data_IF_798566345715
#
_entry.id   IF_798566345715
#
_cell.length_a   1.000
_cell.length_b   1.000
_cell.length_c   1.000
_cell.angle_alpha   90.00
_cell.angle_beta   90.00
_cell.angle_gamma   90.00
#
_symmetry.space_group_name_H-M   'P 1'
#
loop_
_entity.id
_entity.type
_entity.pdbx_description
1 polymer ?
#
# COMPACT_ATOMS: atom_id res chain seq x y z
N UNK A 1 12.15 52.99 -26.74
CA UNK A 1 12.13 51.94 -25.52
C UNK A 1 13.26 51.99 -24.77
N UNK A 2 13.35 52.71 -23.53
CA UNK A 2 14.84 52.48 -23.12
C UNK A 2 15.75 51.35 -22.70
N UNK A 3 17.16 51.38 -22.50
CA UNK A 3 17.51 50.17 -22.48
C UNK A 3 17.87 50.16 -21.41
N UNK A 4 17.26 50.52 -20.40
CA UNK A 4 16.90 49.74 -18.68
C UNK A 4 15.58 48.60 -19.08
N UNK A 5 14.67 49.36 -19.84
CA UNK A 5 13.62 48.29 -19.78
C UNK A 5 13.93 46.95 -20.60
N UNK A 6 14.35 47.17 -21.74
CA UNK A 6 15.07 45.99 -22.24
C UNK A 6 15.67 44.85 -21.50
N UNK A 7 16.73 45.82 -20.24
CA UNK A 7 17.80 44.33 -19.47
C UNK A 7 16.75 43.79 -18.53
N UNK A 8 16.05 44.94 -17.80
CA UNK A 8 15.09 44.57 -16.94
C UNK A 8 14.12 43.06 -17.65
N UNK A 9 13.73 43.36 -18.88
CA UNK A 9 12.64 42.15 -19.06
C UNK A 9 13.97 40.71 -19.40
N UNK A 10 15.14 41.70 -19.91
CA UNK A 10 16.32 40.10 -20.37
C UNK A 10 16.54 39.16 -18.50
N UNK A 11 16.55 40.51 -17.94
CA UNK A 11 16.85 39.42 -17.14
C UNK A 11 15.67 38.48 -15.97
N UNK A 12 14.36 39.11 -16.41
CA UNK A 12 13.69 38.68 -16.04
C UNK A 12 13.31 37.21 -16.29
N UNK A 13 13.34 37.03 -17.99
CA UNK A 13 13.01 36.09 -18.72
C UNK A 13 14.21 35.29 -18.47
N UNK A 14 15.50 35.22 -18.20
CA UNK A 14 16.60 34.65 -18.33
C UNK A 14 16.30 34.24 -16.59
N UNK A 15 16.09 34.90 -15.32
CA UNK A 15 16.08 33.97 -14.15
C UNK A 15 14.03 33.02 -14.30
N UNK A 16 13.14 32.93 -14.90
CA UNK A 16 12.17 32.59 -15.20
C UNK A 16 12.94 31.36 -15.74
N UNK A 17 13.87 31.26 -16.84
CA UNK A 17 13.99 29.70 -17.48
C UNK A 17 14.78 29.05 -16.41
N UNK A 18 15.93 29.88 -15.27
CA UNK A 18 16.59 29.30 -14.66
C UNK A 18 15.90 28.46 -13.69
N UNK A 19 14.76 29.39 -13.15
CA UNK A 19 13.70 28.50 -11.93
C UNK A 19 12.83 27.58 -12.43
N UNK A 20 12.48 27.68 -13.91
CA UNK A 20 12.08 26.36 -14.64
C UNK A 20 12.95 25.52 -14.66
N UNK A 21 13.73 25.40 -14.88
CA UNK A 21 14.69 24.03 -15.12
C UNK A 21 15.85 23.49 -14.13
N UNK A 22 15.77 24.30 -12.59
CA UNK A 22 16.05 23.47 -11.34
C UNK A 22 14.25 23.02 -10.56
N UNK A 23 13.29 23.48 -11.41
CA UNK A 23 11.95 22.32 -10.74
C UNK A 23 12.37 21.39 -11.98
N UNK A 24 12.36 21.38 -13.04
CA UNK A 24 12.90 20.18 -13.91
C UNK A 24 13.72 19.42 -13.42
N UNK A 25 15.13 19.28 -12.80
CA UNK A 25 15.72 18.61 -12.41
C UNK A 25 15.81 18.07 -10.74
N UNK A 26 14.98 19.05 -10.20
CA UNK A 26 13.99 18.29 -8.80
C UNK A 26 13.50 17.57 -9.08
N UNK A 27 12.56 17.89 -9.99
CA UNK A 27 11.60 16.22 -10.63
C UNK A 27 12.22 15.51 -10.89
N UNK A 28 13.21 14.96 -11.45
CA UNK A 28 14.02 14.07 -12.22
C UNK A 28 14.96 13.12 -10.86
N UNK A 29 15.59 14.13 -9.91
CA UNK A 29 16.27 13.63 -9.27
C UNK A 29 15.45 12.69 -8.08
N UNK A 30 13.79 13.55 -7.52
CA UNK A 30 13.17 13.09 -7.32
C UNK A 30 12.49 11.31 -7.57
N UNK A 31 12.24 11.50 -8.84
CA UNK A 31 11.47 10.76 -9.55
C UNK A 31 12.84 8.94 -9.40
N UNK A 32 13.73 9.44 -10.12
CA UNK A 32 15.29 8.91 -9.65
C UNK A 32 15.07 8.12 -7.83
N UNK A 33 14.92 9.01 -6.84
CA UNK A 33 15.21 8.53 -5.86
C UNK A 33 14.02 7.55 -5.68
N UNK A 34 12.48 7.85 -6.21
CA UNK A 34 11.51 7.29 -5.97
C UNK A 34 11.74 5.43 -6.54
N UNK A 35 12.55 5.62 -7.82
CA UNK A 35 12.58 4.43 -8.83
C UNK A 35 13.79 3.65 -8.23
N UNK A 36 14.48 4.17 -7.06
CA UNK A 36 15.36 3.48 -6.79
C UNK A 36 14.69 2.61 -5.55
N UNK A 37 14.37 3.33 -4.47
CA UNK A 37 13.57 2.90 -3.13
C UNK A 37 11.98 1.25 -4.14
N UNK A 38 11.84 1.96 -5.08
CA UNK A 38 10.66 0.98 -5.64
C UNK A 38 11.54 -0.41 -6.53
N UNK A 39 12.90 -0.08 -6.43
CA UNK A 39 13.54 -1.22 -6.81
C UNK A 39 14.27 -1.95 -5.30
N UNK A 40 14.67 -1.26 -4.20
CA UNK A 40 14.89 -1.97 -3.11
C UNK A 40 13.45 -2.76 -2.56
N UNK A 41 12.28 -2.19 -2.53
CA UNK A 41 10.89 -2.80 -2.02
C UNK A 41 10.89 -4.05 -3.20
N UNK A 42 10.99 -4.13 -4.40
CA UNK A 42 11.04 -5.45 -5.43
C UNK A 42 12.12 -6.57 -5.07
N UNK A 43 13.02 -6.16 -4.53
CA UNK A 43 14.16 -7.44 -4.14
C UNK A 43 13.34 -7.45 -2.62
N UNK A 44 12.69 -7.01 -1.58
CA UNK A 44 12.53 -7.22 -0.32
C UNK A 44 11.04 -8.08 -0.86
N UNK A 45 9.77 -7.92 -1.68
CA UNK A 45 8.90 -8.70 -1.84
C UNK A 45 9.33 -9.75 -2.99
N UNK A 46 10.28 -9.96 -3.70
CA UNK A 46 10.54 -11.06 -4.44
C UNK A 46 11.49 -12.42 -3.58
N UNK A 47 11.58 -11.95 -1.93
CA UNK A 47 12.14 -12.86 -1.03
C UNK A 47 10.98 -13.01 -0.15
N UNK A 48 10.21 -12.38 -0.10
CA UNK A 48 8.76 -12.38 0.89
C UNK A 48 8.02 -13.75 0.02
N UNK A 49 7.98 -13.79 -1.29
CA UNK A 49 7.06 -14.23 -2.18
C UNK A 49 7.55 -15.39 -2.31
N UNK A 50 9.27 -15.81 -2.57
CA UNK A 50 9.47 -16.97 -2.50
C UNK A 50 9.44 -17.78 -1.17
N UNK A 51 9.87 -17.11 0.28
CA UNK A 51 9.24 -17.22 1.19
C UNK A 51 7.62 -18.06 2.02
N UNK A 52 6.71 -16.85 1.25
CA UNK A 52 5.79 -17.36 1.54
C UNK A 52 5.22 -18.98 0.44
N UNK A 53 5.84 -18.83 -0.74
CA UNK A 53 5.72 -20.53 -1.31
C UNK A 53 6.14 -21.18 -0.61
N UNK A 54 7.31 -21.12 -0.07
CA UNK A 54 7.55 -22.09 0.99
C UNK A 54 6.85 -22.79 2.42
N UNK A 55 5.76 -21.85 2.51
CA UNK A 55 4.71 -21.51 3.52
C UNK A 55 5.47 -21.32 4.94
N UNK A 56 5.86 -19.86 4.78
CA UNK A 56 6.08 -18.87 5.68
C UNK A 56 4.96 -17.79 6.01
N UNK A 57 4.42 -18.22 7.13
CA UNK A 57 3.02 -17.24 7.23
C UNK A 57 3.24 -16.01 7.33
N UNK A 58 4.24 -15.26 8.07
CA UNK A 58 4.76 -13.90 8.46
C UNK A 58 4.94 -13.55 6.79
N UNK A 59 6.03 -14.23 5.90
CA UNK A 59 5.88 -13.51 4.84
C UNK A 59 4.81 -13.59 4.02
N UNK A 60 3.81 -14.77 3.97
CA UNK A 60 2.86 -14.26 3.22
C UNK A 60 1.76 -13.12 3.46
N UNK A 61 1.62 -12.52 5.16
CA UNK A 61 1.16 -11.75 5.65
C UNK A 61 1.85 -10.60 5.14
N UNK A 62 3.06 -10.62 5.52
CA UNK A 62 3.80 -9.12 5.11
C UNK A 62 3.49 -8.70 3.45
N UNK A 63 3.60 -9.87 2.98
CA UNK A 63 3.61 -9.81 1.33
C UNK A 63 2.19 -8.80 0.97
N UNK A 64 0.90 -9.59 1.90
CA UNK A 64 -0.31 -9.32 2.10
C UNK A 64 -0.43 -7.74 2.15
N UNK A 65 0.44 -7.01 3.28
CA UNK A 65 0.07 -5.39 3.49
C UNK A 65 0.65 -5.23 2.69
N UNK A 66 1.91 -5.89 2.33
CA UNK A 66 2.92 -4.94 0.87
C UNK A 66 1.39 -4.31 -0.13
N UNK A 67 0.86 -5.38 -0.34
CA UNK A 67 0.06 -5.08 -1.79
C UNK A 67 -1.03 -3.80 -1.08
N UNK A 68 -1.96 -4.66 0.12
CA UNK A 68 -2.60 -3.77 0.23
C UNK A 68 -2.63 -2.04 0.74
N UNK A 69 -0.92 -1.61 1.29
CA UNK A 69 -0.45 -0.42 1.12
C UNK A 69 -0.10 -0.11 -0.04
N UNK A 70 -0.07 -0.25 -0.89
CA UNK A 70 0.64 0.21 -2.49
C UNK A 70 2.43 0.43 -1.99
N UNK A 71 2.68 -0.81 -1.10
CA UNK A 71 4.48 -0.71 -1.16
C UNK A 71 4.93 -1.24 -2.75
N UNK A 72 4.23 -1.69 -2.95
CA UNK A 72 4.74 -2.07 -4.43
C UNK A 72 4.61 -1.75 -6.09
N UNK A 73 4.01 -0.25 -5.34
CA UNK A 73 3.94 0.65 -6.43
C UNK A 73 2.28 0.86 -6.50
N UNK A 74 1.50 0.09 -6.25
CA UNK A 74 0.03 0.47 -6.37
C UNK A 74 -0.47 -0.34 -5.43
N UNK A 75 -2.05 0.24 -4.91
CA UNK A 75 -2.61 -0.82 -3.96
C UNK A 75 -3.06 -1.92 -4.64
N UNK A 76 -2.94 -2.68 -4.50
CA UNK A 76 -3.40 -4.16 -5.21
C UNK A 76 -4.61 -4.84 -4.49
N UNK A 77 -5.32 -4.57 -4.10
CA UNK A 77 -6.40 -5.60 -2.95
C UNK A 77 -6.62 -6.93 -3.38
N UNK A 78 -6.85 -7.21 -4.75
CA UNK A 78 -6.91 -8.78 -5.40
C UNK A 78 -5.80 -9.28 -4.83
N UNK A 79 -4.58 -9.17 -5.08
CA UNK A 79 -3.64 -9.65 -4.29
C UNK A 79 -3.14 -9.79 -3.01
N UNK A 80 -3.32 -8.89 -2.28
CA UNK A 80 -4.01 -8.74 -1.13
C UNK A 80 -4.46 -9.50 -0.02
N UNK A 81 -5.63 -9.99 -0.98
CA UNK A 81 -6.85 -10.51 -0.35
C UNK A 81 -6.06 -12.01 -0.51
N UNK A 82 -5.49 -12.37 -1.53
CA UNK A 82 -5.27 -13.43 -1.86
C UNK A 82 -3.93 -14.43 -0.60
N UNK A 83 -2.88 -13.20 -0.87
CA UNK A 83 -2.35 -13.78 0.15
C UNK A 83 -2.30 -13.76 1.81
N UNK A 84 -3.33 -12.80 2.11
CA UNK A 84 -3.91 -12.69 3.35
C UNK A 84 -5.00 -14.37 4.15
N UNK A 85 -5.05 -14.80 2.59
CA UNK A 85 -5.80 -15.54 2.84
C UNK A 85 -5.33 -16.81 3.34
N UNK A 86 -3.89 -16.90 2.01
CA UNK A 86 -2.83 -17.58 2.37
C UNK A 86 -2.46 -18.30 3.68
N UNK A 87 -2.00 -17.17 4.49
CA UNK A 87 -1.51 -16.74 5.58
C UNK A 87 -2.62 -17.17 6.77
N UNK A 88 -4.04 -17.06 6.53
CA UNK A 88 -4.72 -17.29 7.87
C UNK A 88 -5.24 -18.77 7.25
N UNK A 89 -5.55 -19.05 6.18
CA UNK A 89 -5.33 -20.83 6.01
C UNK A 89 -4.28 -21.41 6.52
N UNK A 90 -3.03 -21.20 7.20
CA UNK A 90 -1.70 -21.62 7.84
C UNK A 90 -2.19 -21.31 9.15
N UNK A 91 -3.33 -20.64 9.89
CA UNK A 91 -3.50 -20.18 11.14
C UNK A 91 -2.97 -18.66 11.58
N UNK A 92 -2.90 -18.08 10.88
CA UNK A 92 -2.24 -17.03 11.61
C UNK A 92 -3.67 -15.70 11.63
N UNK A 93 -3.67 -15.25 12.91
CA UNK A 93 -4.99 -15.07 13.35
C UNK A 93 -5.15 -13.55 13.05
N UNK A 94 -3.92 -12.51 12.93
CA UNK A 94 -3.75 -11.21 12.35
C UNK A 94 -4.35 -11.10 11.08
N UNK A 95 -3.89 -12.03 9.86
CA UNK A 95 -4.30 -12.62 8.62
C UNK A 95 -5.74 -12.42 8.73
N UNK A 96 -6.70 -13.56 9.18
CA UNK A 96 -7.66 -13.21 9.93
C UNK A 96 -8.37 -12.49 9.95
N UNK A 97 -8.13 -11.76 11.06
CA UNK A 97 -8.28 -9.73 11.39
C UNK A 97 -8.33 -9.12 10.32
N UNK A 98 -7.46 -8.91 9.59
CA UNK A 98 -7.62 -8.08 8.11
C UNK A 98 -8.53 -8.39 7.33
N UNK A 99 -8.40 -9.87 6.53
CA UNK A 99 -9.57 -10.39 6.08
C UNK A 99 -11.20 -10.02 6.65
N UNK A 100 -11.21 -9.53 7.52
CA UNK A 100 -12.90 -9.26 8.05
C UNK A 100 -12.60 -8.08 7.76
N UNK A 101 -11.99 -7.19 7.82
CA UNK A 101 -11.62 -5.28 7.83
C UNK A 101 -11.91 -5.15 6.07
N UNK A 102 -11.23 -6.14 5.53
CA UNK A 102 -11.38 -5.70 4.21
C UNK A 102 -12.43 -6.03 3.18
N UNK A 103 -13.00 -7.23 4.13
CA UNK A 103 -14.88 -6.76 3.99
C UNK A 103 -15.81 -6.29 4.29
N UNK A 104 -15.47 -5.73 5.53
CA UNK A 104 -16.16 -4.96 6.02
C UNK A 104 -16.16 -3.52 5.42
N UNK A 105 -14.74 -2.91 5.26
CA UNK A 105 -14.63 -1.11 4.52
C UNK A 105 -14.83 -1.02 3.33
N UNK A 106 -15.53 -1.46 2.73
CA UNK A 106 -15.36 -1.20 0.79
C UNK A 106 -14.28 -0.45 0.53
N UNK A 107 -13.18 -0.98 0.25
CA UNK A 107 -11.61 -0.45 -0.67
C UNK A 107 -12.80 -0.38 -1.81
N UNK A 108 -12.02 0.79 -2.51
CA UNK A 108 -12.37 1.20 -3.92
C UNK A 108 -13.00 0.40 -5.06
N UNK A 109 -12.80 -0.69 -4.70
CA UNK A 109 -12.35 -2.03 -5.63
C UNK A 109 -13.30 -3.37 -5.52
N UNK A 110 -13.71 -3.40 -4.26
CA UNK A 110 -14.52 -4.41 -3.53
C UNK A 110 -16.12 -4.40 -2.91
N UNK A 111 -16.77 -4.75 -3.46
CA UNK A 111 -18.21 -4.51 -2.70
C UNK A 111 -18.31 -4.98 -1.12
N UNK A 112 -18.80 -4.65 -0.09
CA UNK A 112 -19.02 -4.67 1.46
C UNK A 112 -19.46 -6.22 1.19
N UNK A 113 -18.62 -7.35 1.70
CA UNK A 113 -19.39 -8.23 2.30
C UNK A 113 -19.65 -8.86 4.16
N UNK A 114 -20.38 -8.30 4.44
CA UNK A 114 -20.84 -8.32 5.74
C UNK A 114 -20.19 -10.05 6.57
N UNK A 115 -21.24 -11.33 5.56
CA UNK A 115 -20.97 -12.93 5.39
C UNK A 115 -19.73 -13.37 5.63
N UNK A 116 -18.73 -12.78 4.57
CA UNK A 116 -17.61 -12.86 4.66
C UNK A 116 -16.88 -11.94 5.90
N UNK A 117 -16.99 -10.59 6.09
CA UNK A 117 -16.43 -10.01 7.18
C UNK A 117 -16.71 -11.07 8.67
N UNK A 118 -18.04 -11.14 8.53
CA UNK A 118 -18.02 -12.25 9.99
C UNK A 118 -17.13 -13.21 10.39
N UNK A 119 -17.45 -13.91 8.84
CA UNK A 119 -16.88 -15.15 9.00
C UNK A 119 -15.28 -15.45 9.15
N UNK A 120 -14.55 -14.00 8.68
CA UNK A 120 -13.14 -14.44 9.27
C UNK A 120 -12.90 -13.55 10.97
N UNK A 121 -13.75 -12.83 10.69
CA UNK A 121 -13.80 -11.94 12.34
C UNK A 121 -13.87 -13.23 13.14
N UNK A 122 -15.03 -14.34 13.14
CA UNK A 122 -15.12 -15.51 13.86
C UNK A 122 -14.15 -16.49 13.99
N UNK A 123 -13.33 -16.46 12.85
CA UNK A 123 -11.44 -17.35 12.94
C UNK A 123 -11.07 -16.43 13.68
N UNK A 124 -10.86 -15.52 13.32
CA UNK A 124 -9.55 -14.79 14.01
C UNK A 124 -10.00 -14.72 15.99
N UNK A 125 -11.51 -14.44 16.35
CA UNK A 125 -11.85 -14.42 17.86
C UNK A 125 -11.67 -15.89 18.15
N UNK A 126 -11.80 -16.82 17.43
CA UNK A 126 -11.50 -18.30 18.21
C UNK A 126 -10.42 -18.48 18.61
N UNK A 127 -8.93 -17.82 17.98
CA UNK A 127 -7.66 -17.74 17.85
C UNK A 127 -7.35 -16.53 19.38
N UNK A 128 -8.02 -16.12 19.80
CA UNK A 128 -7.75 -14.88 20.76
C UNK A 128 -8.00 -13.20 20.71
N UNK A 129 -7.73 -13.33 19.38
CA UNK A 129 -7.64 -11.84 18.79
C UNK A 129 -9.14 -10.82 20.01
N UNK A 130 -9.07 -10.12 20.47
CA UNK A 130 -9.99 -9.05 21.03
C UNK A 130 -10.98 -8.40 19.85
N UNK A 131 -10.12 -7.42 19.51
CA UNK A 131 -10.23 -6.68 18.26
C UNK A 131 -11.24 -7.90 16.93
N UNK A 132 -11.06 -8.65 16.90
CA UNK A 132 -12.08 -9.55 15.94
C UNK A 132 -13.64 -9.55 16.89
N UNK A 133 -13.51 -10.31 18.60
CA UNK A 133 -14.73 -10.33 19.16
C UNK A 133 -15.14 -8.84 19.57
N UNK A 134 -14.23 -7.90 19.67
CA UNK A 134 -15.05 -6.38 19.51
C UNK A 134 -16.03 -6.50 17.87
N UNK A 135 -15.70 -6.68 16.74
CA UNK A 135 -16.08 -6.38 15.12
C UNK A 135 -17.45 -7.28 15.12
N UNK A 136 -17.33 -8.46 16.24
CA UNK A 136 -18.39 -8.91 16.00
C UNK A 136 -19.70 -8.43 16.62
N UNK A 137 -19.32 -8.24 18.20
CA UNK A 137 -20.23 -7.55 18.56
C UNK A 137 -20.59 -6.27 17.97
N UNK A 138 -20.03 -5.24 17.08
CA UNK A 138 -20.21 -4.38 16.48
C UNK A 138 -20.97 -5.22 15.21
N UNK A 139 -21.47 -5.74 15.05
CA UNK A 139 -21.93 -6.36 13.50
C UNK A 139 -23.37 -6.73 13.43
N UNK A 140 -23.85 -7.16 14.98
CA UNK A 140 -24.74 -7.70 15.20
C UNK A 140 -24.74 -9.77 14.63
N UNK A 141 -25.01 -10.19 16.10
CA UNK A 141 -24.64 -11.73 16.07
C UNK A 141 -25.48 -12.26 14.70
#
# INVERSE_FOLDING_TARGET
MSMKIIKLFVYQCVLVIALLAAEYLLKEVLLLYQKDQLRGNAKALALLEREALHGNQNASFLLATAYHNGKTGAVDIKKALYWYKVSAYNGDADAMLMLGWIYYKQPKNLEVNLRKARYWFKRSASKGVDEAIEMLNLLGQ
#
